data_IF_179797354507
#
_entry.id   IF_179797354507
#
_cell.length_a   1.000
_cell.length_b   1.000
_cell.length_c   1.000
_cell.angle_alpha   90.00
_cell.angle_beta   90.00
_cell.angle_gamma   90.00
#
_symmetry.space_group_name_H-M   'P 1'
#
loop_
_entity.id
_entity.type
_entity.pdbx_description
1 polymer ?
#
# COMPACT_ATOMS: atom_id res chain seq x y z
N UNK A 1 19.40 19.50 21.24
CA UNK A 1 18.29 18.69 20.26
C UNK A 1 17.00 19.42 19.86
N UNK A 2 17.38 20.00 18.36
CA UNK A 2 15.91 21.06 17.81
C UNK A 2 14.85 20.14 18.77
N UNK A 3 13.99 20.92 19.32
CA UNK A 3 12.36 20.08 19.66
C UNK A 3 11.96 20.15 18.59
N UNK A 4 11.85 18.46 18.03
CA UNK A 4 10.98 17.66 16.93
C UNK A 4 9.79 18.23 17.60
N UNK A 5 9.25 18.90 16.53
CA UNK A 5 7.59 20.12 16.83
C UNK A 5 6.90 18.47 16.15
N UNK A 6 6.44 17.59 16.48
CA UNK A 6 5.30 16.20 15.57
C UNK A 6 4.67 17.16 14.61
N UNK A 7 4.29 18.60 14.78
CA UNK A 7 2.84 19.50 14.23
C UNK A 7 4.08 19.61 13.25
N UNK A 8 5.25 20.00 13.15
CA UNK A 8 6.24 20.73 11.62
C UNK A 8 6.31 19.51 10.37
N UNK A 9 6.38 18.07 11.24
CA UNK A 9 6.46 17.04 10.45
C UNK A 9 5.33 17.18 9.59
N UNK A 10 4.19 17.53 10.46
CA UNK A 10 2.61 17.34 9.29
C UNK A 10 2.54 18.56 8.19
N UNK A 11 2.93 19.88 8.50
CA UNK A 11 2.78 20.88 7.82
C UNK A 11 3.80 20.55 6.88
N UNK A 12 5.12 19.91 6.90
CA UNK A 12 5.91 19.68 5.62
C UNK A 12 5.23 18.35 4.49
N UNK A 13 4.51 17.70 5.19
CA UNK A 13 3.98 16.27 4.67
C UNK A 13 2.86 17.17 3.76
N UNK A 14 2.09 17.91 4.51
CA UNK A 14 0.60 18.63 3.59
C UNK A 14 1.52 19.78 2.90
N UNK A 15 2.23 20.33 2.58
CA UNK A 15 3.33 21.09 1.65
C UNK A 15 3.72 20.31 0.72
N UNK A 16 4.51 19.10 0.83
CA UNK A 16 5.06 18.42 -0.40
C UNK A 16 4.22 17.64 -1.01
N UNK A 17 3.04 16.92 -0.30
CA UNK A 17 2.24 15.76 -0.99
C UNK A 17 0.92 16.79 -1.81
N UNK A 18 0.60 17.44 -1.10
CA UNK A 18 -0.44 18.70 -1.19
C UNK A 18 -1.76 17.89 -0.27
N UNK A 19 -2.84 18.47 -0.53
CA UNK A 19 -3.72 18.12 0.53
C UNK A 19 -4.84 17.00 -0.07
N UNK A 20 -4.67 16.84 -1.57
CA UNK A 20 -5.58 16.08 -1.80
C UNK A 20 -5.12 14.43 -1.63
N UNK A 21 -3.47 14.46 -2.02
CA UNK A 21 -3.00 13.02 -1.85
C UNK A 21 -2.80 12.67 -0.92
N UNK A 22 -2.65 13.52 0.30
CA UNK A 22 -2.09 13.02 1.50
C UNK A 22 -3.50 12.26 2.53
N UNK A 23 -4.23 13.11 2.29
CA UNK A 23 -5.70 12.22 2.50
C UNK A 23 -6.06 10.59 2.18
N UNK A 24 -6.08 11.09 0.69
CA UNK A 24 -6.38 9.50 -0.54
C UNK A 24 -5.29 8.44 0.29
N UNK A 25 -3.61 8.64 0.08
CA UNK A 25 -3.39 8.09 1.04
C UNK A 25 -3.05 7.36 2.26
N UNK A 26 -3.49 8.31 3.54
CA UNK A 26 -4.61 8.01 4.28
C UNK A 26 -5.33 7.33 4.49
N UNK A 27 -6.35 7.35 3.61
CA UNK A 27 -7.73 6.80 3.72
C UNK A 27 -7.47 5.53 2.82
N UNK A 28 -6.59 5.20 2.12
CA UNK A 28 -6.28 4.03 1.06
C UNK A 28 -5.23 3.21 2.41
N UNK A 29 -4.47 3.42 3.13
CA UNK A 29 -3.85 3.05 4.43
C UNK A 29 -4.67 2.54 5.31
N UNK A 30 -5.54 3.47 6.20
CA UNK A 30 -6.18 3.43 6.96
C UNK A 30 -7.36 2.25 7.10
N UNK A 31 -8.03 2.64 5.52
CA UNK A 31 -9.74 2.08 5.04
C UNK A 31 -8.87 0.88 4.58
N UNK A 32 -7.85 0.22 3.92
CA UNK A 32 -7.09 -0.80 3.41
C UNK A 32 -7.18 -2.37 4.87
N UNK A 33 -6.23 -1.20 5.72
CA UNK A 33 -6.04 -2.28 6.86
C UNK A 33 -6.95 -2.23 7.73
N UNK A 34 -7.83 -1.78 7.94
CA UNK A 34 -9.64 -1.77 8.17
C UNK A 34 -10.22 -3.05 7.82
N UNK A 35 -10.12 -2.60 6.43
CA UNK A 35 -11.14 -3.88 5.59
C UNK A 35 -10.51 -5.12 5.78
N UNK A 36 -8.78 -5.15 5.60
CA UNK A 36 -8.58 -6.57 6.04
C UNK A 36 -8.86 -7.24 7.17
N UNK A 37 -8.47 -6.43 8.23
CA UNK A 37 -8.67 -6.69 9.66
C UNK A 37 -10.07 -7.35 10.20
N UNK A 38 -11.36 -6.50 9.26
CA UNK A 38 -12.72 -7.25 9.34
C UNK A 38 -12.52 -8.02 8.74
N UNK A 39 -12.02 -8.93 7.30
CA UNK A 39 -12.07 -9.58 6.47
C UNK A 39 -11.32 -10.89 7.49
N UNK A 40 -10.73 -11.13 8.03
CA UNK A 40 -10.26 -11.35 8.61
C UNK A 40 -10.76 -12.43 9.81
N UNK A 41 -11.68 -11.45 10.80
CA UNK A 41 -12.35 -11.54 11.75
C UNK A 41 -13.27 -12.29 11.33
N UNK A 42 -14.03 -11.81 10.08
CA UNK A 42 -15.23 -12.64 9.50
C UNK A 42 -14.59 -14.10 8.73
N UNK A 43 -13.88 -14.28 8.19
CA UNK A 43 -13.87 -15.62 7.45
C UNK A 43 -12.69 -16.62 8.27
N UNK A 44 -12.13 -16.25 9.23
CA UNK A 44 -11.26 -17.22 10.09
C UNK A 44 -9.89 -17.99 9.73
N UNK A 45 -10.49 -17.86 8.10
CA UNK A 45 -8.84 -18.81 7.47
C UNK A 45 -8.84 -18.17 6.09
N UNK A 46 -7.69 -18.46 6.18
CA UNK A 46 -6.50 -18.00 4.97
C UNK A 46 -6.17 -19.02 3.71
N UNK A 47 -7.09 -18.54 2.64
CA UNK A 47 -7.22 -19.55 1.58
C UNK A 47 -5.70 -18.66 0.55
N UNK A 48 -4.55 -20.20 0.46
CA UNK A 48 -3.77 -20.09 0.14
C UNK A 48 -3.57 -19.78 -1.69
N UNK A 49 -4.64 -20.80 -2.00
CA UNK A 49 -4.87 -19.75 -3.76
C UNK A 49 -4.90 -18.66 -3.81
N UNK A 50 -5.47 -17.56 -3.01
CA UNK A 50 -5.97 -16.69 -2.91
C UNK A 50 -4.69 -15.56 -2.50
N UNK A 51 -4.07 -16.13 -1.73
CA UNK A 51 -2.31 -15.45 -1.45
C UNK A 51 -1.51 -15.43 -2.55
N UNK A 52 -1.56 -16.00 -2.89
CA UNK A 52 -0.24 -16.33 -4.39
C UNK A 52 -1.27 -15.53 -5.46
N UNK A 53 -2.14 -15.24 -5.68
CA UNK A 53 -2.62 -13.87 -6.64
C UNK A 53 -2.86 -12.94 -6.20
N UNK A 54 -2.73 -12.52 -5.04
CA UNK A 54 -2.65 -11.06 -3.96
C UNK A 54 -1.06 -10.53 -4.01
N UNK A 55 -0.24 -11.94 -3.74
CA UNK A 55 0.95 -11.38 -4.06
C UNK A 55 1.72 -11.22 -5.49
N UNK A 56 1.44 -12.25 -6.42
CA UNK A 56 1.44 -11.11 -7.76
C UNK A 56 0.72 -9.93 -7.86
N UNK A 57 -0.31 -9.36 -7.78
CA UNK A 57 -0.66 -8.30 -7.88
C UNK A 57 -0.30 -7.24 -6.76
N UNK A 58 0.55 -7.61 -6.15
CA UNK A 58 1.37 -7.04 -4.92
C UNK A 58 2.67 -6.85 -5.52
N UNK A 59 3.31 -7.52 -5.99
CA UNK A 59 4.63 -6.81 -6.53
C UNK A 59 4.39 -5.84 -8.33
N UNK A 60 2.98 -5.82 -8.55
CA UNK A 60 2.73 -4.43 -9.40
C UNK A 60 2.52 -3.65 -8.78
N UNK A 61 1.96 -3.82 -7.64
CA UNK A 61 1.47 -2.47 -6.39
C UNK A 61 3.10 -2.16 -6.24
N UNK A 62 4.32 -2.82 -5.96
CA UNK A 62 5.44 -2.59 -5.11
C UNK A 62 6.27 -1.74 -6.45
N UNK A 63 5.77 -2.17 -7.74
CA UNK A 63 6.63 -1.30 -8.81
C UNK A 63 5.40 0.35 -8.87
N UNK A 64 4.40 0.25 -8.72
CA UNK A 64 3.77 1.64 -8.76
C UNK A 64 3.70 2.31 -7.28
N UNK A 65 4.54 2.00 -6.07
CA UNK A 65 4.61 2.43 -5.55
C UNK A 65 6.55 3.42 -5.31
N UNK A 66 6.94 2.43 -6.40
CA UNK A 66 8.21 2.88 -6.42
C UNK A 66 7.96 3.99 -7.71
N UNK A 67 7.44 4.13 -8.59
CA UNK A 67 6.64 5.20 -9.97
C UNK A 67 6.13 6.19 -8.84
N UNK A 68 5.00 6.29 -7.92
CA UNK A 68 4.80 7.47 -6.96
C UNK A 68 5.82 7.70 -6.64
N UNK A 69 6.64 7.08 -5.86
CA UNK A 69 8.07 7.71 -4.94
C UNK A 69 8.58 8.70 -6.14
N UNK A 70 8.83 7.95 -7.17
CA UNK A 70 9.61 8.81 -8.19
C UNK A 70 8.71 10.31 -8.68
N UNK A 71 7.70 10.08 -8.27
CA UNK A 71 6.67 11.75 -8.97
C UNK A 71 6.70 12.29 -8.27
N UNK A 72 6.33 11.60 -6.97
CA UNK A 72 6.08 13.19 -5.85
C UNK A 72 8.25 13.20 -5.41
N UNK A 73 8.89 12.86 -5.48
CA UNK A 73 10.28 13.47 -5.61
C UNK A 73 10.48 13.87 -6.63
N UNK A 74 10.53 15.41 -6.01
CA UNK A 74 11.22 16.81 -7.18
C UNK A 74 12.87 16.33 -7.70
N UNK A 75 13.66 15.20 -7.10
CA UNK A 75 15.29 15.19 -7.69
C UNK A 75 15.35 13.88 -8.56
N UNK A 76 14.44 12.58 -8.70
CA UNK A 76 14.06 12.17 -9.78
C UNK A 76 15.53 10.81 -9.33
N UNK A 77 14.84 9.14 -10.06
CA UNK A 77 16.02 8.35 -10.17
C UNK A 77 17.40 8.86 -9.90
N UNK A 78 17.62 10.34 -10.60
CA UNK A 78 19.13 10.48 -11.23
C UNK A 78 20.52 11.05 -10.30
N UNK A 79 19.86 11.20 -8.64
CA UNK A 79 20.70 11.42 -7.86
C UNK A 79 21.13 10.00 -6.74
N UNK A 80 19.97 9.05 -7.31
CA UNK A 80 19.74 8.23 -6.09
C UNK A 80 20.97 6.90 -6.54
N UNK A 81 22.23 7.11 -6.53
CA UNK A 81 23.60 6.41 -6.47
C UNK A 81 24.45 5.86 -5.42
N UNK A 82 23.64 6.13 -4.03
CA UNK A 82 23.89 6.00 -3.22
C UNK A 82 24.09 4.29 -2.41
N UNK A 83 24.57 3.54 -1.72
CA UNK A 83 23.92 2.31 -1.36
C UNK A 83 22.91 2.52 -0.17
N UNK A 84 22.67 4.08 0.31
CA UNK A 84 21.39 3.95 1.68
C UNK A 84 20.11 4.00 0.18
N UNK A 85 20.10 4.90 -1.09
CA UNK A 85 18.84 4.89 -1.99
C UNK A 85 18.35 3.44 -2.23
N UNK A 86 19.47 2.31 -2.47
CA UNK A 86 18.98 0.76 -2.47
C UNK A 86 17.99 0.36 -1.52
N UNK A 87 18.61 0.70 -0.66
CA UNK A 87 17.88 0.41 0.74
C UNK A 87 16.47 0.99 0.81
N UNK A 88 16.43 2.16 0.30
CA UNK A 88 15.43 2.71 0.27
C UNK A 88 14.20 2.42 -0.48
N UNK A 89 14.83 2.07 -1.63
CA UNK A 89 13.96 2.00 -3.67
C UNK A 89 13.63 0.01 -2.89
N UNK A 90 14.61 -0.63 -2.37
CA UNK A 90 14.20 -1.96 -2.04
C UNK A 90 12.98 -1.70 -0.74
N UNK A 91 13.09 -0.82 0.14
CA UNK A 91 12.20 -0.81 1.62
C UNK A 91 10.53 -0.30 1.07
N UNK A 92 10.63 0.48 -0.22
CA UNK A 92 9.49 1.32 -0.69
C UNK A 92 9.13 0.33 -1.29
N UNK A 93 9.69 -0.94 -2.23
CA UNK A 93 9.30 -1.71 -2.86
C UNK A 93 8.70 -2.87 -2.01
N UNK A 94 9.28 -3.29 -0.89
CA UNK A 94 8.67 -4.30 -0.44
C UNK A 94 7.47 -3.75 0.31
N UNK A 95 7.29 -2.30 1.04
CA UNK A 95 5.95 -1.96 1.70
C UNK A 95 4.82 -1.98 0.77
N UNK A 96 5.12 -1.06 -0.32
CA UNK A 96 4.31 -1.46 -1.62
C UNK A 96 4.00 -2.81 -2.00
N UNK A 97 4.67 -3.21 -2.31
CA UNK A 97 4.46 -5.07 -2.78
C UNK A 97 3.35 -5.53 -1.49
N UNK A 98 3.93 -5.49 0.01
CA UNK A 98 2.80 -6.03 0.97
C UNK A 98 1.55 -5.48 1.21
N UNK A 99 1.61 -3.76 1.21
CA UNK A 99 0.25 -3.22 1.11
C UNK A 99 -0.59 -2.99 0.09
N UNK A 100 -0.54 -3.53 -1.12
CA UNK A 100 -0.99 -3.83 -2.42
C UNK A 100 -1.30 -5.19 -2.13
N UNK A 101 -0.97 -6.23 -1.73
CA UNK A 101 -1.17 -7.59 -1.85
C UNK A 101 -2.41 -7.96 -0.23
N UNK A 102 -2.34 -7.13 0.68
CA UNK A 102 -3.01 -6.72 1.93
C UNK A 102 -4.47 -6.51 0.99
N UNK A 103 -4.52 -5.46 0.02
CA UNK A 103 -5.63 -4.72 -0.49
C UNK A 103 -6.29 -5.45 -1.52
N UNK A 104 -5.23 -5.94 -2.42
CA UNK A 104 -5.88 -7.19 -3.15
C UNK A 104 -6.60 -8.50 -2.82
N UNK A 105 -5.81 -8.96 -1.75
CA UNK A 105 -6.21 -10.26 -0.73
C UNK A 105 -8.25 -9.77 -0.02
N UNK A 106 -7.49 -8.79 0.06
CA UNK A 106 -9.32 -8.06 1.00
C UNK A 106 -10.13 -8.01 -0.43
N UNK A 107 -10.22 -7.04 -1.01
CA UNK A 107 -11.04 -6.83 -2.41
C UNK A 107 -11.41 -8.49 -3.09
N UNK A 108 -10.69 -9.09 -3.00
CA UNK A 108 -10.57 -10.76 -3.31
C UNK A 108 -11.57 -11.37 -2.84
N UNK A 109 -11.35 -11.45 -1.36
CA UNK A 109 -12.66 -11.87 -0.36
C UNK A 109 -13.70 -11.17 0.00
N UNK A 110 -13.75 -9.89 -0.07
CA UNK A 110 -15.20 -9.43 -0.34
C UNK A 110 -16.13 -9.61 -1.56
N UNK A 111 -14.79 -9.41 -2.99
CA UNK A 111 -15.84 -9.81 -3.50
C UNK A 111 -16.76 -11.31 -3.97
N UNK A 112 -15.89 -12.20 -3.83
CA UNK A 112 -16.17 -13.22 -3.39
C UNK A 112 -17.48 -13.74 -2.52
N UNK A 113 -17.72 -13.10 -1.87
CA UNK A 113 -18.61 -13.22 -0.72
C UNK A 113 -19.84 -12.60 -1.33
N UNK A 114 -20.09 -11.51 -2.32
CA UNK A 114 -20.78 -10.61 -3.01
C UNK A 114 -21.42 -12.07 -4.61
N UNK A 115 -20.85 -13.46 -4.65
CA UNK A 115 -21.04 -14.50 -5.73
C UNK A 115 -21.93 -15.34 -4.65
N UNK A 116 -23.63 -15.01 -5.18
CA UNK A 116 -24.21 -16.40 -4.81
C UNK A 116 -23.58 -17.24 -6.11
N UNK A 117 -23.88 -18.41 -5.68
CA UNK A 117 -23.44 -19.65 -6.99
C UNK A 117 -24.60 -19.40 -7.31
N UNK A 118 -23.85 -19.09 -8.97
CA UNK A 118 -24.64 -18.99 -9.97
C UNK A 118 -24.69 -20.48 -10.27
N UNK A 119 -25.20 -21.52 -10.29
CA UNK A 119 -25.63 -22.89 -11.00
C UNK A 119 -24.77 -24.00 -10.57
N UNK A 120 -26.02 -24.83 -9.41
CA UNK A 120 -25.09 -26.08 -9.85
C UNK A 120 -26.39 -26.94 -10.83
N UNK A 121 -26.04 -27.14 -12.02
CA UNK A 121 -26.74 -28.44 -12.87
C UNK A 121 -25.59 -28.86 -13.73
#
# INVERSE_FOLDING_TARGET
MKELDPLIFWYVFQEMLGTPLLWLLIILIAGGTLAFLFLLLKERKIVARRVVIAQAIGAIGGVLALVLMAKVSSSGFTDAGGPADWFLIALVFCLGAVGTTVLAYTVAGYARCKCPRAGKA
#
